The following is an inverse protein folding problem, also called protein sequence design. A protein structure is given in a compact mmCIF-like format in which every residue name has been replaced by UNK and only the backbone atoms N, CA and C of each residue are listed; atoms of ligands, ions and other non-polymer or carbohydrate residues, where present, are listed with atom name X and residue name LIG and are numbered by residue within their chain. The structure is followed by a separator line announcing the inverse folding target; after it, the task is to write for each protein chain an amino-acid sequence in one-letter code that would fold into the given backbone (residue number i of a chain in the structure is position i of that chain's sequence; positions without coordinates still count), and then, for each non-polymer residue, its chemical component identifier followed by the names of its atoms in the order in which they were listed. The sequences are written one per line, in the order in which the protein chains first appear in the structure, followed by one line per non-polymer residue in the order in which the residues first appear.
data_IF_219223101010
#
_entry.id   IF_219223101010
#
_cell.length_a   1.000
_cell.length_b   1.000
_cell.length_c   1.000
_cell.angle_alpha   90.00
_cell.angle_beta   90.00
_cell.angle_gamma   90.00
#
_symmetry.space_group_name_H-M   'P 1'
#
loop_
_entity.id
_entity.type
_entity.pdbx_description
1 polymer ?
#
# COMPACT_ATOMS: atom_id res chain seq x y z
N UNK A 1 -4.55 -30.56 6.24
CA UNK A 1 -4.88 -30.68 7.80
C UNK A 1 -4.05 -30.70 8.55
N UNK A 2 -2.80 -29.80 8.82
CA UNK A 2 -1.88 -30.37 9.88
C UNK A 2 -1.50 -29.69 11.17
N UNK A 3 -2.23 -30.06 12.22
CA UNK A 3 -2.09 -29.79 13.52
C UNK A 3 -1.46 -29.01 14.27
N UNK A 4 -0.86 -28.43 14.65
CA UNK A 4 -0.16 -27.31 15.18
C UNK A 4 0.66 -28.43 16.73
N UNK A 5 1.79 -28.38 16.60
CA UNK A 5 2.47 -28.82 17.06
C UNK A 5 2.39 -27.74 18.63
N UNK A 6 2.43 -28.69 19.65
CA UNK A 6 2.10 -27.90 21.44
C UNK A 6 3.44 -27.70 21.39
N UNK A 7 3.77 -26.66 21.57
CA UNK A 7 5.05 -26.32 22.34
C UNK A 7 5.05 -26.76 23.72
N UNK A 8 5.11 -27.41 24.35
CA UNK A 8 5.48 -27.60 25.60
C UNK A 8 6.18 -26.32 26.55
N UNK A 9 5.49 -25.37 27.47
CA UNK A 9 6.23 -24.28 27.87
C UNK A 9 6.87 -25.11 29.08
N UNK A 10 8.12 -25.45 28.84
CA UNK A 10 9.21 -26.01 29.59
C UNK A 10 10.41 -24.97 30.35
N UNK A 11 10.61 -25.05 31.53
CA UNK A 11 11.72 -24.28 32.24
C UNK A 11 11.78 -22.90 32.29
N UNK A 12 11.05 -21.73 33.50
CA UNK A 12 11.53 -20.71 33.62
C UNK A 12 13.22 -20.68 33.78
N UNK A 13 13.71 -20.37 33.57
CA UNK A 13 15.10 -20.49 34.21
C UNK A 13 15.06 -19.26 34.71
N UNK A 14 15.66 -19.81 36.32
CA UNK A 14 16.10 -18.91 37.02
C UNK A 14 17.28 -17.58 36.57
N UNK A 15 17.26 -16.66 37.41
CA UNK A 15 18.10 -15.46 37.09
C UNK A 15 19.72 -16.03 37.69
N UNK A 16 19.98 -16.18 36.47
CA UNK A 16 21.97 -15.97 36.29
C UNK A 16 22.26 -15.06 35.62
N UNK A 17 23.15 -14.35 36.61
CA UNK A 17 23.23 -13.06 35.52
C UNK A 17 25.19 -13.90 34.83
N UNK A 18 24.94 -13.76 33.35
CA UNK A 18 26.23 -13.92 33.10
C UNK A 18 26.57 -12.90 32.16
N UNK A 19 27.22 -12.15 32.77
CA UNK A 19 28.72 -10.78 32.39
C UNK A 19 28.83 -10.90 30.76
N UNK A 20 28.21 -9.97 30.47
CA UNK A 20 28.59 -9.34 29.25
C UNK A 20 29.88 -10.04 28.30
N UNK A 21 28.73 -10.64 27.60
CA UNK A 21 29.08 -10.63 26.19
C UNK A 21 29.29 -9.67 25.33
N UNK A 22 30.42 -8.84 25.15
CA UNK A 22 30.22 -7.53 24.16
C UNK A 22 30.42 -8.28 22.99
N UNK A 23 29.45 -8.88 21.81
CA UNK A 23 29.96 -8.85 20.45
C UNK A 23 31.15 -7.90 20.18
N UNK A 24 31.98 -7.93 19.91
CA UNK A 24 33.33 -7.38 19.33
C UNK A 24 32.78 -7.53 17.93
N UNK A 25 32.85 -6.79 17.09
CA UNK A 25 33.04 -6.05 16.17
C UNK A 25 31.88 -6.37 14.87
N UNK A 26 31.05 -5.83 14.33
CA UNK A 26 30.36 -6.03 12.88
C UNK A 26 30.88 -4.46 13.12
N UNK A 27 31.34 -4.29 12.32
CA UNK A 27 31.75 -2.94 11.76
C UNK A 27 30.00 -2.39 11.13
N UNK A 28 29.80 -1.38 11.99
CA UNK A 28 28.00 -0.65 11.70
C UNK A 28 28.37 -0.01 10.11
N UNK A 29 28.42 -0.81 8.99
CA UNK A 29 28.06 -0.30 7.71
C UNK A 29 26.88 0.55 7.56
N UNK A 30 26.82 1.59 7.75
CA UNK A 30 26.08 2.39 7.34
C UNK A 30 25.04 2.00 6.48
N UNK A 31 23.50 1.80 6.92
CA UNK A 31 22.93 0.93 6.40
C UNK A 31 22.37 2.25 5.02
N UNK A 32 22.30 2.12 3.85
CA UNK A 32 21.90 2.68 3.09
C UNK A 32 20.58 2.85 3.05
N UNK A 33 19.97 4.60 2.77
CA UNK A 33 18.41 3.78 2.69
C UNK A 33 17.85 3.56 1.29
N UNK A 34 17.60 2.55 1.65
CA UNK A 34 16.59 1.80 0.79
C UNK A 34 15.16 2.06 0.41
N UNK A 35 14.65 2.56 -0.69
CA UNK A 35 13.40 2.39 -0.91
C UNK A 35 12.44 1.12 -1.34
N UNK A 36 12.03 0.44 -0.66
CA UNK A 36 11.42 -0.67 -0.85
C UNK A 36 9.68 -0.30 -0.82
N UNK A 37 9.45 -0.72 -2.44
CA UNK A 37 7.44 -0.24 -2.65
C UNK A 37 6.75 -2.04 -1.78
N UNK A 38 5.86 -1.56 -0.37
CA UNK A 38 5.09 -2.05 -0.26
C UNK A 38 4.49 -3.41 -1.18
N UNK A 39 4.40 -4.42 -0.68
CA UNK A 39 3.26 -5.37 -1.57
C UNK A 39 2.32 -5.16 -1.48
N UNK A 40 1.06 -4.68 -1.27
CA UNK A 40 -0.08 -4.08 -1.32
C UNK A 40 -0.15 -2.59 -2.44
N UNK A 41 0.67 -1.85 -2.28
CA UNK A 41 0.43 -0.75 -3.49
C UNK A 41 1.06 -0.87 -4.91
N UNK A 42 2.09 -2.16 -4.51
CA UNK A 42 1.85 -3.16 -5.60
C UNK A 42 0.85 -3.90 -6.32
N UNK A 43 -0.05 -4.65 -5.55
CA UNK A 43 -1.55 -4.96 -6.00
C UNK A 43 -2.66 -4.24 -6.39
N UNK A 44 -2.45 -3.00 -5.91
CA UNK A 44 -3.53 -1.83 -6.13
C UNK A 44 -3.19 -1.25 -7.62
N UNK A 45 -1.69 -0.70 -7.71
CA UNK A 45 -1.10 -0.57 -8.76
C UNK A 45 -1.48 -1.39 -10.12
N UNK A 46 -1.34 -3.09 -9.84
CA UNK A 46 -1.81 -4.07 -10.92
C UNK A 46 -3.29 -4.26 -11.03
N UNK A 47 -4.04 -3.31 -9.89
CA UNK A 47 -5.42 -4.21 -10.09
C UNK A 47 -5.99 -2.19 -10.66
N UNK A 48 -5.34 -1.41 -10.79
CA UNK A 48 -5.66 -0.19 -12.11
C UNK A 48 -4.97 -0.36 -13.35
N UNK A 49 -4.20 -1.30 -13.42
CA UNK A 49 -3.51 -1.60 -14.74
C UNK A 49 -4.91 -2.39 -15.62
N UNK A 50 -5.58 -3.38 -14.91
CA UNK A 50 -6.56 -4.30 -15.15
C UNK A 50 -7.90 -3.26 -15.72
N UNK A 51 -7.96 -1.87 -15.23
CA UNK A 51 -8.79 -1.00 -15.47
C UNK A 51 -8.80 -0.40 -16.91
N UNK A 52 -7.24 0.10 -16.92
CA UNK A 52 -6.80 0.80 -17.83
C UNK A 52 -7.32 0.85 -19.42
N UNK A 53 -7.91 0.19 -19.97
CA UNK A 53 -8.90 -0.03 -21.19
C UNK A 53 -9.64 0.16 -21.56
N UNK A 54 -10.93 -0.01 -20.27
CA UNK A 54 -12.20 0.54 -20.65
C UNK A 54 -11.89 2.07 -19.97
N UNK A 55 -10.43 2.33 -19.03
CA UNK A 55 -10.44 4.20 -18.60
C UNK A 55 -10.27 4.66 -20.20
N UNK A 56 -9.12 4.13 -20.95
CA UNK A 56 -8.61 4.72 -22.09
C UNK A 56 -9.84 5.35 -23.20
N UNK A 57 -11.10 3.76 -23.50
CA UNK A 57 -11.81 4.07 -24.54
C UNK A 57 -12.80 4.87 -23.88
N UNK A 58 -13.60 5.37 -22.53
CA UNK A 58 -14.36 6.60 -21.83
C UNK A 58 -13.35 7.60 -21.85
N UNK A 59 -12.06 7.44 -21.86
CA UNK A 59 -11.19 9.01 -22.05
C UNK A 59 -11.60 9.40 -23.46
N UNK A 60 -11.60 9.02 -24.32
CA UNK A 60 -11.45 9.02 -25.97
C UNK A 60 -13.28 8.94 -26.55
N UNK A 61 -13.88 9.12 -25.60
CA UNK A 61 -15.31 9.35 -25.85
C UNK A 61 -15.78 10.54 -25.30
N UNK A 62 -15.06 10.98 -24.34
CA UNK A 62 -15.18 12.06 -23.67
C UNK A 62 -14.56 13.42 -24.30
N UNK A 63 -13.27 13.41 -25.01
CA UNK A 63 -12.83 14.10 -25.80
C UNK A 63 -13.34 13.99 -26.78
N UNK A 64 -14.07 12.92 -27.63
CA UNK A 64 -15.03 13.42 -28.74
C UNK A 64 -16.27 14.40 -28.03
N UNK A 65 -17.04 14.23 -27.04
CA UNK A 65 -18.49 15.14 -26.51
C UNK A 65 -17.54 16.43 -26.77
N UNK A 66 -16.61 16.77 -26.42
CA UNK A 66 -15.87 17.87 -25.39
C UNK A 66 -15.28 18.42 -27.32
N UNK A 67 -14.84 17.87 -27.54
CA UNK A 67 -14.70 18.33 -29.37
C UNK A 67 -16.03 18.62 -30.37
N UNK A 68 -17.00 17.89 -29.79
CA UNK A 68 -18.12 18.55 -30.56
C UNK A 68 -19.11 19.56 -29.84
N UNK A 69 -18.42 20.03 -28.52
CA UNK A 69 -19.71 20.72 -27.48
C UNK A 69 -20.43 20.06 -27.28
N UNK A 70 -20.75 19.01 -27.37
CA UNK A 70 -21.83 18.41 -26.44
C UNK A 70 -21.60 18.12 -24.93
N UNK A 71 -20.63 17.82 -24.14
CA UNK A 71 -19.92 17.31 -23.04
C UNK A 71 -20.79 18.59 -22.24
N UNK A 72 -21.69 17.99 -21.02
CA UNK A 72 -22.15 18.79 -20.31
C UNK A 72 -22.46 17.97 -18.78
N UNK A 73 -22.13 18.07 -17.96
CA UNK A 73 -21.77 17.64 -16.29
C UNK A 73 -23.20 18.52 -15.89
N UNK A 74 -23.73 17.71 -14.85
CA UNK A 74 -24.94 18.01 -14.20
C UNK A 74 -24.46 18.87 -12.74
N UNK A 75 -24.80 20.24 -12.25
CA UNK A 75 -23.69 20.93 -11.27
C UNK A 75 -23.71 19.97 -9.87
N UNK A 76 -25.33 18.92 -9.50
CA UNK A 76 -25.07 18.17 -8.32
C UNK A 76 -23.50 17.11 -8.38
N UNK A 77 -23.92 16.43 -9.68
CA UNK A 77 -22.28 15.63 -10.23
C UNK A 77 -21.39 16.38 -9.71
N UNK A 78 -20.81 17.64 -9.67
CA UNK A 78 -19.86 18.67 -9.33
C UNK A 78 -19.74 18.60 -7.90
N UNK A 79 -20.52 18.99 -7.36
CA UNK A 79 -21.23 19.33 -5.88
C UNK A 79 -20.78 17.95 -5.08
N UNK A 80 -21.28 16.72 -5.29
CA UNK A 80 -20.59 15.44 -4.84
C UNK A 80 -19.51 15.00 -5.11
N UNK A 81 -18.88 15.75 -6.12
CA UNK A 81 -17.09 15.15 -6.10
C UNK A 81 -16.46 16.34 -5.42
N UNK A 82 -16.99 17.43 -5.47
CA UNK A 82 -16.34 18.40 -4.61
C UNK A 82 -16.52 18.43 -2.95
N UNK A 83 -17.23 17.57 -2.43
CA UNK A 83 -17.91 16.99 -0.90
C UNK A 83 -16.77 17.03 -0.52
N UNK A 84 -15.73 16.11 -0.63
CA UNK A 84 -15.14 15.25 0.63
C UNK A 84 -13.67 16.13 0.45
N UNK A 85 -13.40 17.29 -0.39
CA UNK A 85 -12.07 18.45 0.02
C UNK A 85 -12.82 19.49 1.03
N UNK A 86 -14.35 19.33 0.86
CA UNK A 86 -14.49 20.75 1.80
C UNK A 86 -15.22 20.04 2.99
N UNK A 87 -15.73 19.05 3.51
CA UNK A 87 -16.00 18.51 4.87
C UNK A 87 -14.89 17.67 5.22
N UNK A 88 -14.33 18.35 6.09
CA UNK A 88 -12.88 17.19 7.08
C UNK A 88 -13.61 16.67 8.02
#
# INVERSE_FOLDING_TARGET
MKIDETQRIGMRQAYGSVTSRRIEGIPDRKRVDEVHISEEAKRLLDAREAQQTERIRKLETLRQEVASGTYYVEAGKIAEKLLPFLLK
#
